data_IF_326273161432
#
_entry.id   IF_326273161432
#
_cell.length_a   1.000
_cell.length_b   1.000
_cell.length_c   1.000
_cell.angle_alpha   90.00
_cell.angle_beta   90.00
_cell.angle_gamma   90.00
#
_symmetry.space_group_name_H-M   'P 1'
#
loop_
_entity.id
_entity.type
_entity.pdbx_description
1 polymer ?
#
# COMPACT_ATOMS: atom_id res chain seq x y z
N UNK A 1 3.16 6.69 -26.69
CA UNK A 1 3.59 7.49 -26.41
C UNK A 1 4.07 8.36 -26.80
N UNK A 2 4.11 9.44 -26.39
CA UNK A 2 4.35 10.81 -26.97
C UNK A 2 5.54 11.32 -26.47
N UNK A 3 6.61 11.73 -26.85
CA UNK A 3 7.63 12.32 -26.12
C UNK A 3 7.29 13.80 -26.20
N UNK A 4 7.07 14.78 -25.10
CA UNK A 4 7.31 15.73 -24.91
C UNK A 4 8.01 16.63 -25.76
N UNK A 5 7.52 17.83 -26.07
CA UNK A 5 9.24 18.64 -26.61
C UNK A 5 9.54 19.15 -24.80
N UNK A 6 10.44 19.99 -25.39
CA UNK A 6 11.37 20.96 -23.73
C UNK A 6 10.09 21.66 -23.66
N UNK A 7 9.69 22.75 -24.61
CA UNK A 7 8.61 23.40 -24.22
C UNK A 7 7.20 23.23 -23.56
N UNK A 8 7.06 21.94 -23.55
CA UNK A 8 5.16 21.23 -23.24
C UNK A 8 5.65 20.65 -21.56
N UNK A 9 6.80 20.39 -21.44
CA UNK A 9 7.25 20.08 -20.30
C UNK A 9 7.51 21.12 -19.28
N UNK A 10 8.10 22.36 -19.93
CA UNK A 10 8.04 23.60 -19.02
C UNK A 10 6.38 24.32 -19.08
N UNK A 11 5.70 24.08 -19.82
CA UNK A 11 4.25 24.36 -19.37
C UNK A 11 3.73 23.33 -18.35
N UNK A 12 3.97 22.23 -18.50
CA UNK A 12 3.22 21.34 -17.64
C UNK A 12 3.93 21.75 -16.20
N UNK A 13 4.95 21.39 -16.14
CA UNK A 13 5.87 22.13 -14.84
C UNK A 13 4.82 23.50 -13.99
N UNK A 14 4.64 24.56 -15.13
CA UNK A 14 4.38 25.96 -14.60
C UNK A 14 3.08 25.59 -14.25
N UNK A 15 1.79 24.94 -15.03
CA UNK A 15 0.72 24.44 -14.34
C UNK A 15 0.71 23.80 -13.25
N UNK A 16 1.81 23.00 -12.83
CA UNK A 16 1.40 22.26 -11.95
C UNK A 16 1.88 22.92 -10.36
N UNK A 17 2.79 23.60 -10.51
CA UNK A 17 3.12 24.99 -9.50
C UNK A 17 1.80 25.85 -9.50
N UNK A 18 1.09 26.54 -10.50
CA UNK A 18 0.29 27.48 -10.23
C UNK A 18 -1.04 26.49 -9.87
N UNK A 19 -1.73 25.17 -9.99
CA UNK A 19 -2.01 24.71 -9.28
C UNK A 19 -2.13 24.24 -7.38
N UNK A 20 -0.22 24.36 -7.43
CA UNK A 20 -0.07 23.84 -6.11
C UNK A 20 -0.33 24.87 -5.29
N UNK A 21 -0.12 26.31 -5.76
CA UNK A 21 -0.44 27.14 -4.96
C UNK A 21 -1.93 27.44 -4.74
N UNK A 22 -2.69 26.73 -5.78
CA UNK A 22 -3.96 27.49 -5.34
C UNK A 22 -4.55 26.10 -5.12
N UNK A 23 -4.05 25.01 -4.43
CA UNK A 23 -4.59 23.83 -3.75
C UNK A 23 -3.47 23.80 -2.54
N UNK A 24 -2.93 24.82 -2.06
CA UNK A 24 -2.10 24.04 -0.62
C UNK A 24 -2.89 24.92 0.28
N UNK A 25 -3.14 23.60 1.27
CA UNK A 25 -2.13 22.59 1.47
C UNK A 25 -3.05 21.33 0.74
N UNK A 26 -2.41 20.70 -0.36
CA UNK A 26 -2.48 19.42 -0.61
C UNK A 26 -1.55 18.33 -0.80
N UNK A 27 -1.66 17.17 -1.25
CA UNK A 27 -0.70 15.72 -1.33
C UNK A 27 -0.38 15.79 -2.95
N UNK A 28 0.43 15.87 -3.38
CA UNK A 28 0.89 15.27 -4.36
C UNK A 28 1.21 14.11 -4.55
N UNK A 29 0.45 13.20 -5.61
CA UNK A 29 0.66 11.79 -5.66
C UNK A 29 0.92 11.31 -7.43
N UNK A 30 0.79 9.99 -7.58
CA UNK A 30 0.96 9.25 -9.18
C UNK A 30 2.55 9.86 -9.44
N UNK A 31 2.04 9.97 -10.99
CA UNK A 31 2.96 10.11 -12.00
C UNK A 31 4.29 11.63 -11.84
N UNK A 32 3.48 12.16 -11.05
CA UNK A 32 4.23 13.84 -11.19
C UNK A 32 4.89 13.47 -9.47
N UNK A 33 4.50 12.87 -8.77
CA UNK A 33 5.17 12.66 -7.25
C UNK A 33 6.49 11.63 -7.67
N UNK A 34 6.84 10.74 -8.84
CA UNK A 34 7.08 9.94 -8.74
C UNK A 34 8.32 10.59 -9.68
N UNK A 35 8.12 11.46 -11.04
CA UNK A 35 8.82 12.62 -11.09
C UNK A 35 9.79 13.39 -10.34
N UNK A 36 9.04 13.24 -9.33
CA UNK A 36 10.08 14.85 -7.95
C UNK A 36 10.84 14.09 -7.48
N UNK A 37 10.77 12.72 -7.67
CA UNK A 37 11.50 11.99 -6.01
C UNK A 37 12.56 10.86 -6.73
N UNK A 38 12.96 10.82 -8.21
CA UNK A 38 13.11 9.52 -9.00
C UNK A 38 13.42 10.05 -10.40
N UNK A 39 13.28 11.27 -10.81
CA UNK A 39 12.92 11.64 -12.15
C UNK A 39 12.23 10.31 -13.26
N UNK A 40 12.27 10.38 -14.35
CA UNK A 40 12.03 9.43 -15.10
C UNK A 40 10.70 10.23 -16.16
N UNK A 41 9.90 9.17 -16.86
CA UNK A 41 8.82 9.89 -17.92
C UNK A 41 7.51 10.79 -17.23
N UNK A 42 7.28 12.01 -17.07
CA UNK A 42 6.44 12.58 -16.99
C UNK A 42 4.73 12.38 -17.19
N UNK A 43 4.06 12.35 -16.26
CA UNK A 43 2.90 12.12 -16.54
C UNK A 43 2.18 13.09 -17.06
N UNK A 44 0.94 13.13 -18.33
CA UNK A 44 0.17 13.49 -18.81
C UNK A 44 -1.22 14.32 -17.48
N UNK A 45 -1.07 13.05 -16.73
CA UNK A 45 -2.08 12.99 -15.31
C UNK A 45 -1.61 13.89 -14.36
N UNK A 46 -2.32 14.91 -13.74
CA UNK A 46 -1.80 15.23 -12.19
C UNK A 46 -3.12 14.44 -11.47
N UNK A 47 -2.36 13.56 -10.31
CA UNK A 47 -3.03 13.15 -9.13
C UNK A 47 -2.61 13.44 -7.73
N UNK A 48 -3.88 13.71 -6.83
CA UNK A 48 -3.52 14.97 -6.17
C UNK A 48 -4.66 13.98 -4.80
N UNK A 49 -4.28 14.53 -3.75
CA UNK A 49 -5.29 14.06 -2.13
C UNK A 49 -5.38 15.61 -1.78
N UNK A 50 -6.58 15.96 -1.63
CA UNK A 50 -6.99 17.38 -1.02
C UNK A 50 -7.53 16.98 0.10
N UNK A 51 -6.97 17.64 1.73
CA UNK A 51 -7.22 17.33 2.72
C UNK A 51 -8.29 18.23 3.36
N UNK A 52 -8.34 19.45 2.93
CA UNK A 52 -9.19 20.12 3.44
C UNK A 52 -10.81 20.28 2.36
N UNK A 53 -11.65 20.80 2.79
CA UNK A 53 -13.32 20.75 2.52
C UNK A 53 -12.93 21.86 1.60
N UNK A 54 -12.56 23.15 1.97
CA UNK A 54 -12.41 24.69 1.29
C UNK A 54 -11.79 24.61 0.17
N UNK A 55 -10.46 23.79 0.15
CA UNK A 55 -9.78 23.63 -1.11
C UNK A 55 -10.93 22.61 -2.28
N UNK A 56 -11.65 21.41 -1.93
CA UNK A 56 -12.47 21.36 -2.70
C UNK A 56 -13.37 21.52 -3.36
N UNK A 57 -14.41 22.64 -2.78
CA UNK A 57 -14.96 23.98 -3.34
C UNK A 57 -14.09 24.89 -3.85
N UNK A 58 -13.23 24.76 -4.16
CA UNK A 58 -12.45 25.80 -5.26
C UNK A 58 -11.44 24.63 -6.18
N UNK A 59 -12.25 23.43 -6.14
CA UNK A 59 -11.88 22.58 -7.67
C UNK A 59 -12.95 22.95 -9.04
N UNK A 60 -13.98 23.14 -8.61
CA UNK A 60 -14.43 23.75 -9.82
C UNK A 60 -14.50 25.10 -10.36
N UNK A 61 -13.70 25.89 -9.46
CA UNK A 61 -13.39 27.12 -10.13
C UNK A 61 -12.31 26.86 -11.02
N UNK A 62 -11.17 26.06 -10.42
CA UNK A 62 -9.88 25.73 -11.25
C UNK A 62 -9.77 24.56 -12.37
N UNK A 63 -11.07 23.81 -12.64
CA UNK A 63 -11.37 22.65 -13.15
C UNK A 63 -11.97 22.66 -14.42
N UNK A 64 -11.71 22.72 -15.83
CA UNK A 64 -12.82 22.50 -16.48
C UNK A 64 -13.62 20.89 -16.29
N UNK A 65 -14.63 20.71 -16.88
CA UNK A 65 -15.47 19.66 -16.80
C UNK A 65 -15.18 19.25 -15.70
N UNK A 66 -15.11 19.43 -14.75
CA UNK A 66 -15.71 19.55 -13.04
C UNK A 66 -16.26 18.14 -12.89
N UNK A 67 -16.42 17.01 -12.64
CA UNK A 67 -16.92 16.61 -11.93
C UNK A 67 -16.51 15.20 -10.64
N UNK A 68 -17.93 14.75 -10.25
CA UNK A 68 -17.45 14.02 -9.02
C UNK A 68 -17.77 12.73 -8.87
N UNK A 69 -17.17 11.47 -9.14
CA UNK A 69 -18.30 10.58 -9.39
C UNK A 69 -17.50 9.28 -9.08
N UNK A 70 -18.53 8.52 -8.35
CA UNK A 70 -17.80 6.94 -7.78
C UNK A 70 -16.84 6.32 -8.20
N UNK A 71 -15.81 5.99 -7.14
CA UNK A 71 -15.03 5.25 -7.69
C UNK A 71 -15.21 3.90 -7.71
N UNK A 72 -14.67 2.89 -8.76
CA UNK A 72 -14.52 1.21 -8.74
C UNK A 72 -14.21 0.89 -7.20
N UNK A 73 -13.55 1.00 -6.55
CA UNK A 73 -12.89 0.77 -5.21
C UNK A 73 -13.83 1.33 -4.02
N UNK A 74 -15.11 1.54 -4.42
CA UNK A 74 -16.12 2.44 -3.29
C UNK A 74 -15.66 3.78 -3.00
N UNK A 75 -16.64 4.80 -2.87
CA UNK A 75 -16.05 6.18 -2.70
C UNK A 75 -16.13 7.55 -3.60
N UNK A 76 -15.65 8.59 -3.51
CA UNK A 76 -15.60 9.30 -4.57
C UNK A 76 -14.48 9.95 -4.90
N UNK A 77 -14.20 10.42 -6.23
CA UNK A 77 -13.00 10.94 -6.58
C UNK A 77 -13.89 12.11 -7.34
N UNK A 78 -13.21 13.14 -7.51
CA UNK A 78 -12.67 14.27 -8.69
C UNK A 78 -12.28 13.96 -9.40
N UNK A 79 -12.72 15.04 -10.86
CA UNK A 79 -11.68 14.73 -12.14
C UNK A 79 -12.23 16.33 -12.61
N UNK A 80 -11.16 16.75 -13.48
CA UNK A 80 -11.60 17.98 -14.40
C UNK A 80 -10.27 17.70 -15.16
N UNK A 81 -10.15 18.96 -15.87
CA UNK A 81 -9.11 19.55 -16.48
C UNK A 81 -8.61 20.94 -16.25
N UNK A 82 -6.77 20.68 -16.43
CA UNK A 82 -6.32 22.37 -15.97
C UNK A 82 -5.33 22.48 -17.84
N UNK A 83 -5.95 23.29 -18.14
CA UNK A 83 -5.39 23.60 -19.78
C UNK A 83 -4.62 22.29 -20.31
N UNK A 84 -5.60 21.60 -20.58
CA UNK A 84 -6.00 20.18 -21.24
C UNK A 84 -5.08 18.93 -21.11
N UNK A 85 -4.82 19.63 -19.24
CA UNK A 85 -3.95 18.19 -18.58
C UNK A 85 -5.41 17.65 -17.36
N UNK A 86 -5.36 16.26 -17.63
CA UNK A 86 -6.48 15.48 -16.55
C UNK A 86 -5.74 16.07 -15.14
N UNK A 87 -6.91 16.07 -14.43
CA UNK A 87 -6.21 16.53 -12.86
C UNK A 87 -7.89 15.34 -12.38
N UNK A 88 -7.05 14.28 -11.24
CA UNK A 88 -7.75 13.18 -10.40
C UNK A 88 -7.32 14.07 -9.22
N UNK A 89 -8.56 14.06 -8.35
CA UNK A 89 -8.44 14.40 -7.01
C UNK A 89 -9.23 13.70 -6.23
N UNK A 90 -8.41 13.03 -5.05
CA UNK A 90 -8.96 12.32 -3.97
C UNK A 90 -9.58 12.92 -2.64
N UNK A 91 -10.11 12.35 -2.04
CA UNK A 91 -10.46 12.73 -0.86
C UNK A 91 -10.32 11.62 0.47
N UNK A 92 -10.18 12.15 1.60
CA UNK A 92 -9.87 11.52 2.86
C UNK A 92 -11.03 11.51 3.06
N UNK A 93 -11.50 9.58 3.67
CA UNK A 93 -12.42 9.18 4.44
C UNK A 93 -13.73 8.94 3.34
N UNK A 94 -13.65 8.98 1.77
CA UNK A 94 -14.27 9.38 1.09
C UNK A 94 -13.66 8.48 -0.29
N UNK A 95 -12.06 8.65 -0.64
CA UNK A 95 -11.21 7.53 -1.79
C UNK A 95 -10.36 6.97 -1.17
N UNK A 96 -10.55 5.71 -1.94
CA UNK A 96 -9.74 4.60 -2.08
C UNK A 96 -8.62 3.93 -2.95
N UNK A 97 -7.51 3.93 -2.82
CA UNK A 97 -6.91 3.90 -3.98
C UNK A 97 -6.03 2.73 -4.74
N UNK A 98 -6.80 1.81 -5.92
CA UNK A 98 -6.52 0.75 -6.69
C UNK A 98 -7.88 -0.04 -5.80
N UNK A 99 -8.37 -0.73 -6.49
CA UNK A 99 -9.57 -1.62 -6.76
C UNK A 99 -9.26 -3.08 -6.03
N UNK A 100 -8.13 -3.87 -5.81
CA UNK A 100 -7.53 -4.76 -4.62
C UNK A 100 -6.65 -4.42 -3.55
N UNK A 101 -6.36 -3.30 -3.50
CA UNK A 101 -5.35 -3.24 -2.19
C UNK A 101 -6.50 -2.01 -1.34
N UNK A 102 -7.14 -1.14 -2.14
CA UNK A 102 -8.40 -0.27 -1.84
C UNK A 102 -7.70 0.66 -0.78
N UNK A 103 -6.18 1.25 -0.76
CA UNK A 103 -5.50 1.92 0.12
C UNK A 103 -6.26 3.06 0.51
N UNK A 104 -7.08 3.14 1.68
CA UNK A 104 -7.75 4.53 2.41
C UNK A 104 -6.58 5.82 2.59
N UNK A 105 -7.19 6.68 1.81
CA UNK A 105 -6.41 7.82 1.49
C UNK A 105 -6.43 8.60 2.86
N UNK A 106 -7.47 8.53 3.43
CA UNK A 106 -7.46 9.36 5.03
C UNK A 106 -6.05 8.75 5.95
N UNK A 107 -5.99 7.36 5.51
CA UNK A 107 -4.61 6.89 6.12
C UNK A 107 -3.21 7.36 5.93
N UNK A 108 -3.31 7.55 4.42
CA UNK A 108 -2.67 7.69 3.54
C UNK A 108 -1.98 9.12 4.09
N UNK A 109 -3.06 10.24 4.24
CA UNK A 109 -2.61 11.76 4.55
C UNK A 109 -1.52 11.90 6.26
N UNK A 110 -1.69 10.52 7.07
CA UNK A 110 -0.89 10.27 8.11
C UNK A 110 0.72 10.27 7.85
N UNK A 111 1.30 9.97 6.78
CA UNK A 111 2.35 8.95 5.79
C UNK A 111 2.76 10.63 5.14
N UNK A 112 2.69 12.16 5.32
CA UNK A 112 3.16 12.89 4.68
C UNK A 112 4.59 12.92 5.36
N UNK A 113 5.44 13.80 4.48
CA UNK A 113 6.99 13.95 4.55
C UNK A 113 7.49 14.95 4.95
N UNK A 114 7.42 15.32 6.72
CA UNK A 114 7.53 17.18 6.63
C UNK A 114 8.99 17.70 6.13
N UNK A 115 9.62 16.52 5.36
CA UNK A 115 10.88 17.57 4.88
C UNK A 115 11.08 17.57 3.57
N UNK A 116 10.19 17.03 2.48
CA UNK A 116 9.99 17.07 1.05
C UNK A 116 8.40 18.02 0.71
N UNK A 117 8.75 18.27 0.36
CA UNK A 117 7.65 19.50 -0.70
C UNK A 117 8.00 19.89 -1.95
N UNK A 118 7.33 19.63 -3.25
CA UNK A 118 7.60 20.42 -4.25
C UNK A 118 6.53 21.60 -4.99
N UNK A 119 7.11 22.76 -5.04
CA UNK A 119 6.24 23.61 -5.85
C UNK A 119 4.49 23.85 -4.88
N UNK A 120 5.00 23.90 -3.54
CA UNK A 120 3.68 24.42 -3.28
C UNK A 120 3.37 23.07 -2.48
N UNK A 121 3.58 21.85 -3.09
CA UNK A 121 2.58 20.51 -3.07
C UNK A 121 3.61 19.64 -1.64
N UNK A 122 2.59 19.24 -0.61
CA UNK A 122 3.00 18.39 0.23
C UNK A 122 3.57 16.95 -0.27
N UNK A 123 4.22 15.94 -0.13
CA UNK A 123 4.42 14.82 -0.50
C UNK A 123 3.96 13.37 0.49
N UNK A 124 4.12 12.25 0.06
CA UNK A 124 3.92 11.06 0.89
C UNK A 124 5.09 10.60 1.17
N UNK A 125 5.55 9.89 2.29
CA UNK A 125 6.82 9.58 2.54
C UNK A 125 7.09 8.84 1.26
N UNK A 126 8.47 8.25 1.21
CA UNK A 126 9.03 7.33 0.27
C UNK A 126 8.16 6.10 0.23
N UNK A 127 8.01 5.31 1.21
CA UNK A 127 7.30 4.21 1.61
C UNK A 127 6.10 4.18 1.18
N UNK A 128 4.87 5.32 2.03
CA UNK A 128 3.86 5.49 1.51
C UNK A 128 3.23 5.70 0.02
N UNK A 129 4.27 6.47 -0.99
CA UNK A 129 4.09 6.69 -2.36
C UNK A 129 4.48 4.98 -3.18
N UNK A 130 5.16 4.29 -2.52
CA UNK A 130 5.74 2.99 -2.91
C UNK A 130 4.36 2.32 -2.81
N UNK A 131 3.75 1.95 -1.63
CA UNK A 131 2.59 1.08 -1.70
C UNK A 131 1.45 1.97 -2.56
N UNK A 132 1.23 3.30 -3.12
CA UNK A 132 0.30 3.74 -3.67
C UNK A 132 0.49 3.34 -5.31
N UNK A 133 2.02 2.78 -5.28
CA UNK A 133 2.60 2.21 -6.98
C UNK A 133 2.47 0.31 -6.77
N UNK A 134 2.18 0.43 -5.40
CA UNK A 134 1.88 -1.35 -5.29
C UNK A 134 0.51 -1.09 -6.03
N UNK A 135 -0.35 -0.84 -5.36
CA UNK A 135 -1.75 -0.50 -5.89
C UNK A 135 -1.87 -0.84 -7.27
N UNK A 136 -1.61 0.34 -7.78
CA UNK A 136 -1.38 0.81 -8.98
C UNK A 136 -1.03 -0.56 -10.10
N UNK A 137 0.10 -0.92 -9.85
CA UNK A 137 0.61 -1.67 -10.64
C UNK A 137 -0.13 -3.29 -10.32
N UNK A 138 -0.56 -3.30 -9.23
CA UNK A 138 -1.58 -4.88 -9.04
C UNK A 138 -2.72 -4.90 -9.91
N UNK A 139 -3.19 -3.84 -9.84
CA UNK A 139 -4.85 -3.28 -10.98
C UNK A 139 -4.47 -3.44 -11.94
N UNK A 140 -3.47 -2.97 -12.82
CA UNK A 140 -3.15 -2.85 -14.11
C UNK A 140 -2.04 -3.23 -14.60
N UNK A 141 -1.03 -4.14 -14.27
CA UNK A 141 -0.26 -4.94 -14.61
C UNK A 141 0.01 -5.55 -15.67
N UNK A 142 -1.24 -5.54 -16.53
CA UNK A 142 -1.77 -6.18 -17.73
C UNK A 142 -1.44 -4.92 -19.26
N UNK A 143 -1.08 -3.75 -18.59
CA UNK A 143 -1.46 -2.29 -19.77
C UNK A 143 -0.04 -1.75 -19.51
N UNK A 144 0.07 -0.88 -20.90
CA UNK A 144 1.24 0.17 -20.93
C UNK A 144 1.50 0.50 -19.31
N UNK A 145 0.59 1.27 -19.08
CA UNK A 145 0.73 1.98 -17.85
C UNK A 145 1.05 1.04 -16.52
N UNK A 146 0.90 0.03 -16.48
CA UNK A 146 1.32 -1.13 -15.89
C UNK A 146 2.95 -1.47 -15.98
N UNK A 147 3.42 -1.45 -17.14
CA UNK A 147 4.68 -1.54 -17.37
C UNK A 147 6.01 -0.28 -17.33
N UNK A 148 4.86 1.17 -16.82
CA UNK A 148 5.63 2.87 -16.33
C UNK A 148 5.44 2.21 -14.91
N UNK A 149 4.62 1.85 -13.93
CA UNK A 149 4.32 1.30 -12.60
C UNK A 149 5.88 0.66 -12.31
N UNK A 150 5.58 -0.41 -13.12
CA UNK A 150 6.98 -1.29 -12.94
C UNK A 150 8.23 -0.70 -12.67
N UNK A 151 8.54 -0.02 -14.06
CA UNK A 151 9.94 0.65 -14.00
C UNK A 151 9.89 1.78 -12.69
N UNK A 152 8.75 2.53 -12.39
CA UNK A 152 8.75 3.86 -11.63
C UNK A 152 8.97 2.69 -10.23
N UNK A 153 8.00 1.65 -9.75
CA UNK A 153 8.08 1.03 -8.23
C UNK A 153 10.07 0.85 -8.48
N UNK A 154 10.35 -0.02 -9.01
CA UNK A 154 11.86 -0.33 -9.50
C UNK A 154 13.26 0.69 -8.98
N UNK A 155 12.62 2.27 -9.72
CA UNK A 155 13.32 3.49 -9.06
C UNK A 155 13.41 3.40 -8.06
N UNK A 156 11.81 3.56 -7.13
CA UNK A 156 11.79 4.03 -6.05
C UNK A 156 12.21 3.28 -4.78
N UNK A 157 12.24 1.94 -5.05
CA UNK A 157 12.84 0.88 -4.41
C UNK A 157 14.42 1.42 -3.72
N UNK A 158 14.90 1.42 -4.80
CA UNK A 158 16.75 1.64 -5.81
C UNK A 158 16.91 2.74 -4.63
N UNK A 159 15.91 4.04 -4.74
CA UNK A 159 16.28 4.87 -4.41
C UNK A 159 15.96 5.00 -2.45
N UNK A 160 15.62 4.03 -1.80
CA UNK A 160 16.08 3.46 -0.71
C UNK A 160 14.61 2.97 -0.33
N UNK A 161 13.50 2.43 -0.60
CA UNK A 161 12.11 2.04 0.01
C UNK A 161 12.87 1.13 1.44
N UNK A 162 12.04 1.07 2.23
CA UNK A 162 12.42 0.29 3.47
C UNK A 162 11.06 -0.62 3.65
N UNK A 163 11.66 -1.67 3.27
CA UNK A 163 10.43 -2.91 3.76
C UNK A 163 9.53 -2.44 4.36
N UNK A 164 10.36 -2.48 6.02
CA UNK A 164 9.19 -2.53 7.17
C UNK A 164 8.21 -1.29 6.56
N UNK A 165 8.73 0.15 6.99
CA UNK A 165 7.84 1.01 6.65
C UNK A 165 7.26 1.00 5.33
N UNK A 166 7.06 0.31 3.96
CA UNK A 166 6.27 0.17 3.00
C UNK A 166 5.10 -1.11 3.18
N UNK A 167 5.30 -2.02 4.42
CA UNK A 167 4.70 -3.14 4.51
C UNK A 167 3.63 -2.51 6.09
N UNK A 168 4.08 -1.58 6.78
CA UNK A 168 3.19 -0.56 7.83
C UNK A 168 2.28 0.01 7.09
N UNK A 169 2.46 0.43 6.01
CA UNK A 169 1.36 1.29 5.34
C UNK A 169 0.37 0.57 4.68
N UNK A 170 0.98 -0.32 3.69
CA UNK A 170 -0.19 -1.59 3.39
C UNK A 170 -1.06 -2.05 4.37
N UNK A 171 -0.60 -2.58 5.72
CA UNK A 171 -1.65 -3.38 6.70
C UNK A 171 -2.06 -1.86 7.36
N UNK A 172 -1.91 -0.48 7.12
CA UNK A 172 -2.42 0.58 8.10
C UNK A 172 -3.56 0.88 7.09
N UNK A 173 -3.13 1.00 5.39
CA UNK A 173 -4.54 1.99 4.79
C UNK A 173 -5.19 0.56 3.89
N UNK A 174 -4.56 -0.58 3.81
CA UNK A 174 -5.20 -1.36 3.24
C UNK A 174 -6.91 -1.99 3.74
N UNK A 175 -7.46 -1.88 3.01
CA UNK A 175 -9.33 -2.40 3.68
C UNK A 175 -9.72 -4.03 3.68
N UNK A 176 -8.74 -4.51 3.19
CA UNK A 176 -8.71 -6.23 2.50
C UNK A 176 -7.59 -6.90 4.31
N UNK A 177 -8.16 -8.35 4.56
CA UNK A 177 -7.73 -8.79 5.25
C UNK A 177 -5.59 -8.61 5.45
N UNK A 178 -5.08 -8.35 6.58
CA UNK A 178 -3.99 -8.17 6.65
C UNK A 178 -3.15 -9.11 6.32
N UNK A 179 -3.38 -10.62 6.44
CA UNK A 179 -2.77 -11.05 5.59
C UNK A 179 -2.68 -11.34 3.74
N UNK A 180 -3.39 -10.56 3.47
CA UNK A 180 -3.60 -10.48 2.07
C UNK A 180 -2.00 -9.32 1.56
N UNK A 181 -1.49 -8.68 2.40
CA UNK A 181 -0.32 -7.76 2.32
C UNK A 181 0.86 -8.65 1.64
N UNK A 182 0.98 -10.40 2.49
CA UNK A 182 2.31 -11.04 1.52
C UNK A 182 1.40 -11.92 -0.05
N UNK A 183 0.39 -11.23 0.03
CA UNK A 183 0.03 -11.80 -1.53
C UNK A 183 0.63 -11.01 -2.33
N UNK A 184 -0.10 -9.92 -1.86
CA UNK A 184 0.34 -8.42 -2.58
C UNK A 184 1.56 -7.77 -2.74
N UNK A 185 2.62 -8.21 -2.14
CA UNK A 185 4.29 -8.06 -1.81
C UNK A 185 4.57 -9.40 -2.90
N UNK A 186 4.43 -10.36 -2.70
CA UNK A 186 4.91 -11.69 -3.68
C UNK A 186 4.84 -11.32 -4.93
N UNK A 187 3.06 -10.74 -5.36
CA UNK A 187 2.61 -10.76 -6.62
C UNK A 187 3.85 -9.64 -7.20
N UNK A 188 3.36 -8.22 -6.46
CA UNK A 188 4.69 -7.09 -6.76
C UNK A 188 6.37 -7.74 -7.36
N UNK A 189 6.56 -8.76 -6.87
CA UNK A 189 7.95 -8.90 -6.76
C UNK A 189 8.20 -9.92 -8.03
N UNK A 190 7.01 -10.90 -8.42
CA UNK A 190 6.87 -11.37 -9.28
C UNK A 190 6.69 -11.25 -10.57
N UNK A 191 5.80 -9.57 -10.51
CA UNK A 191 5.74 -8.52 -11.67
C UNK A 191 6.76 -7.91 -12.00
N UNK A 192 7.41 -7.48 -11.24
CA UNK A 192 8.50 -6.44 -12.01
C UNK A 192 9.73 -6.79 -12.06
N UNK A 193 10.31 -8.14 -12.58
CA UNK A 193 11.63 -8.72 -13.27
C UNK A 193 11.07 -8.66 -14.77
N UNK A 194 10.02 -9.09 -14.88
CA UNK A 194 9.35 -9.10 -16.46
C UNK A 194 8.95 -7.34 -16.59
N UNK A 195 8.11 -6.98 -16.17
CA UNK A 195 7.50 -5.80 -16.76
C UNK A 195 8.35 -4.29 -16.69
N UNK A 196 9.33 -4.22 -16.24
CA UNK A 196 10.35 -3.70 -15.69
C UNK A 196 11.58 -3.95 -16.41
N UNK A 197 11.51 -4.65 -17.26
CA UNK A 197 12.79 -5.34 -18.35
C UNK A 197 13.52 -5.35 -17.74
N UNK A 198 14.28 -6.07 -16.18
CA UNK A 198 15.17 -6.28 -15.43
C UNK A 198 16.38 -7.43 -16.25
N UNK A 199 17.63 -6.97 -15.81
CA UNK A 199 18.75 -7.81 -16.30
C UNK A 199 18.92 -8.72 -15.47
N UNK A 200 19.63 -9.81 -15.81
CA UNK A 200 20.30 -10.79 -14.84
C UNK A 200 20.57 -10.48 -13.92
N UNK A 201 21.56 -9.39 -13.75
CA UNK A 201 22.30 -8.84 -12.20
C UNK A 201 21.02 -8.18 -11.07
N UNK A 202 20.18 -7.50 -11.99
CA UNK A 202 18.61 -7.02 -11.52
C UNK A 202 17.87 -8.08 -10.87
N UNK A 203 17.39 -8.70 -11.50
CA UNK A 203 16.70 -9.85 -11.14
C UNK A 203 17.52 -10.41 -9.80
N UNK A 204 18.58 -11.18 -9.78
CA UNK A 204 19.14 -11.64 -8.54
C UNK A 204 18.60 -10.60 -7.04
N UNK A 205 19.63 -9.20 -7.60
CA UNK A 205 19.38 -8.62 -6.53
C UNK A 205 17.40 -8.54 -5.99
N UNK A 206 16.79 -8.38 -7.04
CA UNK A 206 14.83 -8.48 -6.71
C UNK A 206 14.45 -9.78 -6.31
N UNK A 207 15.27 -10.72 -6.26
CA UNK A 207 15.03 -11.72 -5.60
C UNK A 207 14.99 -11.87 -4.13
N UNK A 208 16.56 -11.30 -3.73
CA UNK A 208 16.83 -11.06 -2.37
C UNK A 208 15.84 -10.05 -1.70
N UNK A 209 15.74 -9.12 -2.71
CA UNK A 209 14.72 -8.36 -2.00
C UNK A 209 13.28 -8.37 -1.76
N UNK A 210 12.70 -9.66 -2.77
CA UNK A 210 11.83 -10.19 -2.84
C UNK A 210 11.52 -11.23 -1.21
N UNK A 211 12.50 -11.96 -1.04
CA UNK A 211 12.52 -12.85 0.19
C UNK A 211 12.50 -11.76 1.42
N UNK A 212 13.26 -10.96 1.40
CA UNK A 212 13.62 -10.02 3.10
C UNK A 212 11.80 -9.25 3.08
N UNK A 213 11.66 -8.74 1.91
CA UNK A 213 10.17 -8.15 2.24
C UNK A 213 8.81 -8.90 2.34
N UNK A 214 8.90 -10.83 1.89
CA UNK A 214 8.21 -11.61 2.37
C UNK A 214 7.98 -11.90 3.65
N UNK A 215 9.26 -12.23 4.25
CA UNK A 215 9.74 -12.46 5.38
C UNK A 215 9.25 -11.23 5.87
N UNK A 216 9.66 -9.69 6.04
CA UNK A 216 9.13 -8.64 6.96
C UNK A 216 7.35 -8.68 6.60
N UNK A 217 6.83 -8.96 5.31
CA UNK A 217 5.20 -8.90 5.55
C UNK A 217 4.49 -10.24 6.44
N UNK A 218 5.02 -11.61 6.38
CA UNK A 218 4.70 -12.35 7.62
C UNK A 218 5.02 -12.16 8.82
N UNK A 219 6.18 -11.50 9.24
CA UNK A 219 6.40 -11.06 10.49
C UNK A 219 5.59 -10.07 11.39
N UNK A 220 5.03 -8.77 10.23
CA UNK A 220 3.70 -7.92 10.88
C UNK A 220 2.50 -8.53 10.78
N UNK A 221 2.44 -9.38 9.79
CA UNK A 221 0.65 -10.02 9.69
C UNK A 221 0.59 -10.75 10.81
N UNK A 222 1.68 -11.68 10.80
CA UNK A 222 1.75 -13.16 11.90
C UNK A 222 2.12 -12.64 13.35
N UNK A 223 1.94 -11.91 13.80
CA UNK A 223 2.16 -10.97 14.98
C UNK A 223 1.68 -11.48 15.93
N UNK A 224 0.23 -12.25 15.80
CA UNK A 224 -0.98 -13.17 16.43
C UNK A 224 -0.82 -14.48 16.16
N UNK A 225 0.67 -14.82 15.89
CA UNK A 225 0.97 -16.38 16.36
C UNK A 225 0.38 -16.33 18.40
N UNK A 226 -0.91 -16.54 18.50
CA UNK A 226 -1.56 -16.39 19.62
C UNK A 226 -0.76 -18.12 19.83
N UNK A 227 0.21 -18.06 21.13
CA UNK A 227 0.68 -19.22 22.07
C UNK A 227 -0.79 -19.78 22.73
N UNK A 228 -1.50 -20.59 21.40
CA UNK A 228 -2.37 -21.93 21.77
C UNK A 228 -1.36 -22.61 22.67
N UNK A 229 -0.77 -22.71 24.09
CA UNK A 229 -0.68 -23.44 24.99
C UNK A 229 -1.80 -24.57 24.60
N UNK A 230 -1.26 -25.73 24.20
CA UNK A 230 -1.82 -27.08 24.13
C UNK A 230 -2.61 -27.20 25.44
N UNK A 231 -4.14 -27.28 25.43
CA UNK A 231 -4.81 -27.46 27.14
C UNK A 231 -3.90 -28.73 27.32
N UNK A 232 -2.53 -28.76 28.30
CA UNK A 232 -2.29 -30.07 28.67
C UNK A 232 -3.48 -30.18 29.39
N UNK A 233 -3.59 -32.06 28.67
CA UNK A 233 -4.66 -32.58 29.24
C UNK A 233 -4.53 -33.15 30.50
N UNK A 234 -5.26 -33.17 31.81
CA UNK A 234 -5.34 -33.75 33.33
C UNK A 234 -4.43 -35.23 32.85
N UNK A 235 -3.76 -35.32 33.48
CA UNK A 235 -3.61 -37.24 33.50
C UNK A 235 -4.24 -38.31 33.71
N UNK A 236 -4.62 -38.62 33.11
CA UNK A 236 -5.64 -40.10 33.16
C UNK A 236 -5.37 -40.61 34.76
N UNK A 237 -6.62 -41.24 35.32
CA UNK A 237 -6.13 -41.65 36.72
C UNK A 237 -5.72 -42.77 36.71
N UNK A 238 -4.88 -43.13 37.15
CA UNK A 238 -4.06 -44.74 37.53
C UNK A 238 -5.09 -45.65 37.68
N UNK A 239 -5.05 -47.05 37.24
CA UNK A 239 -6.21 -47.77 37.52
C UNK A 239 -5.33 -48.47 38.65
N UNK A 240 -6.23 -48.93 39.57
CA UNK A 240 -5.48 -49.37 40.78
C UNK A 240 -5.12 -50.97 40.79
N UNK A 241 -4.13 -51.45 41.34
CA UNK A 241 -3.94 -52.71 40.87
C UNK A 241 -4.18 -53.86 41.51
N UNK A 242 -5.15 -54.87 41.17
CA UNK A 242 -5.59 -56.00 41.61
C UNK A 242 -4.62 -56.55 42.77
N UNK A 243 -4.80 -56.39 44.12
CA UNK A 243 -4.52 -57.15 44.83
C UNK A 243 -5.12 -58.75 45.81
N UNK A 244 -4.87 -59.64 45.09
CA UNK A 244 -6.01 -61.00 45.98
C UNK A 244 -4.56 -60.92 46.78
N UNK A 245 -5.41 -61.98 47.75
CA UNK A 245 -5.34 -63.41 48.17
C UNK A 245 -4.68 -63.27 49.61
N UNK A 246 -6.03 -64.17 50.14
CA UNK A 246 -6.33 -65.08 51.53
C UNK A 246 -6.55 -64.45 53.07
N UNK A 247 -7.22 -65.14 53.70
CA UNK A 247 -7.78 -65.90 54.47
C UNK A 247 -6.68 -65.61 56.14
N UNK A 248 -7.69 -64.96 56.87
CA UNK A 248 -7.99 -65.96 58.45
C UNK A 248 -8.75 -65.40 59.56
N UNK A 249 -9.43 -66.56 59.66
CA UNK A 249 -10.32 -66.77 61.31
C UNK A 249 -10.34 -65.90 62.23
N UNK A 250 -11.86 -65.53 62.54
CA UNK A 250 -12.65 -66.22 63.93
C UNK A 250 -13.19 -65.62 64.92
N UNK A 251 -14.50 -66.40 65.79
CA UNK A 251 -14.81 -66.00 66.40
C UNK A 251 -16.36 -65.08 66.83
N UNK A 252 -17.65 -65.31 66.78
CA UNK A 252 -17.81 -65.84 67.65
C UNK A 252 -18.45 -64.93 68.73
N UNK A 253 -19.70 -64.87 69.08
CA UNK A 253 -20.94 -64.86 70.80
C UNK A 253 -21.56 -63.46 70.67
N UNK A 254 -23.00 -63.73 71.41
CA UNK A 254 -23.23 -62.95 71.97
C UNK A 254 -24.60 -61.97 71.46
N UNK A 255 -25.47 -61.41 71.64
CA UNK A 255 -26.46 -61.98 72.30
C UNK A 255 -27.76 -61.65 72.08
#
# INVERSE_FOLDING_TARGET
MTILGADDEGKLRALLDSLGYDLEPSILIGGWATNARVGGEISHDIDLIITEQSLRQRLPERLTEYSENALHSGGKKARGNADGVHVDAYFPHESKLGNKLRLDVAVLTNYVDPNFKVEGWFMLTLDAHIATKIAALIDRHSTEKGKKDARELVALIDKGGDAEKVIEVLIAASDGPKEDVVVYIRTMFELLPKLAGLNQKQRRHYADLAREWSEEARRQTGGFETQHQEPTLPPSPATPPVSGTKARRNGSSRR
#
